data_IF_091093212029
#
_entry.id   IF_091093212029
#
_cell.length_a   1.000
_cell.length_b   1.000
_cell.length_c   1.000
_cell.angle_alpha   90.00
_cell.angle_beta   90.00
_cell.angle_gamma   90.00
#
_symmetry.space_group_name_H-M   'P 1'
#
loop_
_entity.id
_entity.type
_entity.pdbx_description
1 polymer ?
#
# COMPACT_ATOMS: atom_id res chain seq x y z
N UNK A 1 45.09 27.20 -21.00
CA UNK A 1 43.45 27.97 -20.46
C UNK A 1 42.62 26.62 -20.66
N UNK A 2 42.90 25.73 -21.71
CA UNK A 2 41.65 24.60 -21.61
C UNK A 2 42.20 23.33 -20.12
N UNK A 3 43.66 23.20 -19.85
CA UNK A 3 43.66 22.50 -18.80
C UNK A 3 43.57 22.41 -17.10
N UNK A 4 42.83 23.22 -16.76
CA UNK A 4 41.71 23.78 -15.43
C UNK A 4 40.28 23.74 -15.45
N UNK A 5 39.48 23.71 -16.90
CA UNK A 5 38.24 23.31 -17.49
C UNK A 5 38.00 21.65 -16.94
N UNK A 6 39.13 20.76 -17.84
CA UNK A 6 39.05 19.65 -17.27
C UNK A 6 38.71 19.14 -15.80
N UNK A 7 39.59 19.63 -14.88
CA UNK A 7 39.60 19.34 -13.06
C UNK A 7 38.40 19.28 -12.77
N UNK A 8 37.78 20.60 -12.88
CA UNK A 8 36.55 20.81 -12.49
C UNK A 8 35.45 20.02 -12.71
N UNK A 9 35.53 19.59 -13.92
CA UNK A 9 34.81 18.78 -14.67
C UNK A 9 34.02 17.21 -14.00
N UNK A 10 35.36 16.57 -13.58
CA UNK A 10 36.32 15.47 -12.68
C UNK A 10 34.97 15.14 -11.21
N UNK A 11 34.92 16.28 -10.76
CA UNK A 11 34.42 16.19 -9.38
C UNK A 11 32.85 16.06 -8.97
N UNK A 12 32.41 16.40 -10.32
CA UNK A 12 30.92 16.41 -10.31
C UNK A 12 30.10 15.14 -10.20
N UNK A 13 30.91 13.81 -10.28
CA UNK A 13 30.67 12.70 -10.38
C UNK A 13 30.93 11.65 -8.93
N UNK A 14 31.43 12.47 -8.10
CA UNK A 14 31.22 11.75 -6.70
C UNK A 14 29.78 11.85 -6.06
N UNK A 15 28.83 11.84 -6.65
CA UNK A 15 27.23 12.10 -5.69
C UNK A 15 27.53 10.36 -5.56
N UNK A 16 28.04 10.06 -4.09
CA UNK A 16 27.92 8.70 -3.31
C UNK A 16 26.84 8.38 -3.46
N UNK A 17 26.67 7.42 -3.61
CA UNK A 17 25.18 6.29 -3.66
C UNK A 17 25.22 5.79 -1.92
N UNK A 18 24.31 7.15 -1.67
CA UNK A 18 24.18 7.10 0.06
C UNK A 18 22.91 5.57 0.01
N UNK A 19 23.66 4.62 0.09
CA UNK A 19 22.92 3.61 1.05
C UNK A 19 22.63 4.24 2.21
N UNK A 20 21.18 4.26 2.26
CA UNK A 20 20.34 4.72 3.40
C UNK A 20 20.43 3.64 4.72
N UNK A 21 21.62 3.98 5.40
CA UNK A 21 21.46 3.20 6.94
C UNK A 21 20.79 3.95 7.78
N UNK A 22 19.70 3.21 8.08
CA UNK A 22 18.71 3.70 9.26
C UNK A 22 19.38 3.16 10.68
N UNK A 23 19.79 4.33 11.54
CA UNK A 23 20.04 4.02 13.22
C UNK A 23 18.69 4.24 13.87
N UNK A 24 18.86 2.99 14.87
CA UNK A 24 17.99 3.20 16.16
C UNK A 24 18.52 3.78 16.99
N UNK A 25 17.71 4.32 18.32
CA UNK A 25 18.59 5.31 19.49
C UNK A 25 17.85 5.40 20.01
N UNK A 26 17.95 5.43 21.73
CA UNK A 26 17.03 5.69 22.46
C UNK A 26 17.01 7.14 23.11
N UNK A 27 16.44 7.89 22.89
CA UNK A 27 16.33 9.53 23.14
C UNK A 27 15.56 9.69 24.56
N UNK A 28 15.63 9.44 25.84
CA UNK A 28 14.85 10.10 26.46
C UNK A 28 13.62 8.45 26.73
N UNK A 29 14.05 7.66 26.34
CA UNK A 29 13.41 6.21 26.78
C UNK A 29 12.35 5.90 25.69
N UNK A 30 12.43 6.65 24.67
CA UNK A 30 11.80 6.48 23.24
C UNK A 30 12.61 6.10 21.96
N UNK A 31 12.47 5.43 21.57
CA UNK A 31 12.85 4.38 20.53
C UNK A 31 12.88 5.27 19.10
N UNK A 32 13.97 6.02 18.57
CA UNK A 32 13.69 7.16 17.51
C UNK A 32 14.54 6.17 16.50
N UNK A 33 14.35 6.74 15.14
CA UNK A 33 14.93 6.37 14.04
C UNK A 33 15.80 7.64 12.88
N UNK A 34 16.81 6.61 12.70
CA UNK A 34 17.48 8.29 11.87
C UNK A 34 17.99 7.98 10.81
N UNK A 35 18.28 8.41 9.14
CA UNK A 35 19.01 8.29 8.31
C UNK A 35 20.50 8.52 8.95
N UNK A 36 21.19 9.26 9.91
CA UNK A 36 22.22 9.44 10.39
C UNK A 36 22.47 9.01 11.78
N UNK A 37 23.20 8.85 12.77
CA UNK A 37 23.82 8.28 14.04
C UNK A 37 22.82 9.49 14.90
N UNK A 38 21.51 9.25 15.80
CA UNK A 38 21.18 10.26 16.72
C UNK A 38 21.39 9.97 17.98
N UNK A 39 22.29 9.45 18.18
CA UNK A 39 22.59 9.78 19.56
C UNK A 39 24.18 8.30 19.84
N UNK A 40 24.80 8.57 20.45
CA UNK A 40 25.76 7.74 20.93
C UNK A 40 25.97 6.27 20.77
N UNK A 41 24.48 5.45 21.29
CA UNK A 41 24.12 4.62 21.37
C UNK A 41 23.31 3.81 20.23
N UNK A 42 23.63 4.69 18.96
CA UNK A 42 23.02 4.65 17.84
C UNK A 42 23.77 3.29 17.17
N UNK A 43 22.74 2.52 17.39
CA UNK A 43 22.71 0.82 16.33
C UNK A 43 22.00 0.83 14.63
N UNK A 44 23.41 0.52 13.66
CA UNK A 44 22.34 0.59 12.75
C UNK A 44 21.34 -0.78 12.63
N UNK A 45 20.07 -0.62 11.88
CA UNK A 45 19.54 -1.64 11.84
C UNK A 45 19.32 -1.63 10.35
N UNK A 46 19.18 -3.51 9.66
CA UNK A 46 18.37 -3.79 8.45
C UNK A 46 17.55 -3.62 7.95
N UNK A 47 16.94 -2.32 7.52
CA UNK A 47 15.98 -2.08 6.86
C UNK A 47 15.28 -3.30 5.43
N UNK A 48 15.36 -4.16 5.75
CA UNK A 48 14.55 -4.95 4.30
C UNK A 48 13.59 -4.02 3.73
N UNK A 49 13.57 -3.67 2.59
CA UNK A 49 12.59 -2.97 2.15
C UNK A 49 11.75 -4.19 1.73
N UNK A 50 10.37 -4.18 2.05
CA UNK A 50 9.45 -4.49 1.40
C UNK A 50 9.44 -5.18 0.13
N UNK A 51 9.47 -6.46 0.13
CA UNK A 51 9.37 -6.45 -2.03
C UNK A 51 8.98 -5.67 -2.62
N UNK A 52 9.64 -4.78 -3.86
CA UNK A 52 8.56 -4.00 -4.50
C UNK A 52 7.69 -4.45 -4.79
N UNK A 53 6.65 -3.46 -5.22
CA UNK A 53 5.05 -3.70 -5.42
C UNK A 53 5.15 -4.23 -6.80
N UNK A 54 4.46 -5.27 -6.61
CA UNK A 54 4.87 -5.76 -8.14
C UNK A 54 4.71 -5.42 -9.39
N UNK A 55 5.95 -5.59 -10.13
CA UNK A 55 6.05 -4.55 -11.66
C UNK A 55 6.55 -6.05 -12.17
N UNK A 56 6.34 -7.07 -12.29
CA UNK A 56 6.95 -7.97 -13.13
C UNK A 56 6.37 -9.75 -12.85
N UNK A 57 5.99 -9.70 -11.67
CA UNK A 57 5.34 -11.33 -11.57
C UNK A 57 3.68 -11.14 -11.75
N UNK A 58 2.97 -11.78 -12.55
CA UNK A 58 1.40 -11.93 -11.89
C UNK A 58 1.12 -13.24 -10.85
N UNK A 59 1.89 -13.36 -9.74
CA UNK A 59 1.00 -14.20 -9.13
C UNK A 59 -0.39 -13.71 -8.31
N UNK A 60 -0.58 -12.70 -8.74
CA UNK A 60 -2.08 -12.43 -8.45
C UNK A 60 -3.04 -13.11 -9.39
N UNK A 61 -3.68 -13.88 -7.53
CA UNK A 61 -4.84 -14.81 -8.06
C UNK A 61 -6.25 -13.92 -7.64
N UNK A 62 -6.57 -13.11 -8.86
CA UNK A 62 -8.08 -11.65 -8.95
C UNK A 62 -9.39 -12.66 -8.05
N UNK A 63 -9.28 -13.57 -8.75
CA UNK A 63 -11.05 -14.79 -8.29
C UNK A 63 -10.62 -14.74 -6.46
N UNK A 64 -9.02 -14.88 -6.00
CA UNK A 64 -8.94 -15.21 -4.38
C UNK A 64 -9.22 -13.45 -4.07
N UNK A 65 -8.73 -12.53 -4.82
CA UNK A 65 -8.80 -11.04 -3.98
C UNK A 65 -10.08 -10.77 -4.31
N UNK A 66 -11.45 -10.99 -4.94
CA UNK A 66 -12.67 -10.77 -4.98
C UNK A 66 -13.17 -11.84 -4.08
N UNK A 67 -12.50 -13.09 -3.75
CA UNK A 67 -13.71 -13.75 -2.45
C UNK A 67 -13.18 -13.20 -1.20
N UNK A 68 -11.91 -12.66 -1.10
CA UNK A 68 -11.51 -11.78 -0.02
C UNK A 68 -12.20 -10.49 0.34
N UNK A 69 -12.47 -9.68 -0.80
CA UNK A 69 -13.09 -8.58 -0.53
C UNK A 69 -14.45 -8.90 -0.32
N UNK A 70 -14.89 -10.03 -0.80
CA UNK A 70 -16.38 -9.91 -0.70
C UNK A 70 -16.96 -10.26 1.01
N UNK A 71 -15.57 -11.10 1.41
CA UNK A 71 -16.02 -11.40 2.70
C UNK A 71 -15.88 -10.18 3.72
N UNK A 72 -14.72 -9.36 3.46
CA UNK A 72 -14.95 -8.14 4.22
C UNK A 72 -16.09 -6.99 4.02
N UNK A 73 -16.75 -7.17 2.60
CA UNK A 73 -17.40 -6.65 2.39
C UNK A 73 -18.73 -7.08 3.12
N UNK A 74 -19.38 -8.10 3.23
CA UNK A 74 -20.41 -8.72 3.93
C UNK A 74 -20.52 -8.57 5.28
N UNK A 75 -19.29 -8.53 6.17
CA UNK A 75 -19.01 -7.85 7.48
C UNK A 75 -18.74 -6.66 7.70
N UNK A 76 -18.58 -5.64 6.92
CA UNK A 76 -18.08 -4.44 7.39
C UNK A 76 -19.35 -3.32 6.25
N UNK A 77 -19.36 -3.40 5.33
CA UNK A 77 -19.88 -2.60 4.57
C UNK A 77 -21.40 -2.72 4.38
N UNK A 78 -21.94 -2.78 5.78
CA UNK A 78 -23.46 -2.57 6.08
C UNK A 78 -24.76 -2.81 5.26
N UNK A 79 -24.70 -4.40 4.42
CA UNK A 79 -25.13 -4.32 3.35
C UNK A 79 -26.51 -4.95 4.28
N UNK A 80 -27.90 -5.05 3.66
CA UNK A 80 -29.12 -5.11 4.18
C UNK A 80 -29.29 -6.63 4.44
N UNK A 81 -28.62 -7.33 3.36
CA UNK A 81 -28.85 -8.96 3.19
C UNK A 81 -27.52 -9.12 2.49
N UNK A 82 -26.48 -9.42 3.44
CA UNK A 82 -24.68 -9.66 2.89
C UNK A 82 -24.48 -10.77 2.50
N UNK A 83 -25.86 -11.91 1.95
CA UNK A 83 -25.46 -13.23 1.39
C UNK A 83 -26.61 -13.11 0.44
N UNK A 84 -26.75 -11.73 -0.39
CA UNK A 84 -27.75 -11.57 -1.34
C UNK A 84 -26.56 -11.06 -2.66
N UNK A 85 -25.29 -10.48 -1.95
CA UNK A 85 -23.93 -10.04 -2.31
C UNK A 85 -23.97 -10.44 -4.10
N UNK A 86 -24.11 -9.58 -4.90
CA UNK A 86 -23.92 -10.08 -6.35
C UNK A 86 -22.66 -9.14 -6.76
N UNK A 87 -21.40 -10.04 -7.44
CA UNK A 87 -20.38 -9.34 -8.15
C UNK A 87 -20.84 -9.13 -9.45
N UNK A 88 -20.75 -7.44 -10.23
CA UNK A 88 -21.10 -7.76 -11.36
C UNK A 88 -20.17 -7.22 -12.36
N UNK A 89 -19.01 -7.45 -11.72
CA UNK A 89 -17.45 -7.02 -11.90
C UNK A 89 -16.46 -6.53 -11.51
N UNK A 90 -15.27 -6.10 -11.75
CA UNK A 90 -14.47 -5.88 -11.20
C UNK A 90 -12.78 -5.24 -12.07
N UNK A 91 -12.17 -4.50 -11.51
CA UNK A 91 -10.97 -3.30 -11.82
C UNK A 91 -10.18 -3.26 -10.80
N UNK A 92 -8.99 -3.20 -11.21
CA UNK A 92 -7.93 -2.53 -10.84
C UNK A 92 -7.99 -0.93 -10.71
N UNK A 93 -7.29 -0.18 -9.58
CA UNK A 93 -7.69 0.97 -9.72
C UNK A 93 -6.30 1.66 -8.99
N UNK A 94 -6.45 2.80 -8.91
CA UNK A 94 -4.99 4.03 -8.09
C UNK A 94 -6.11 5.14 -7.61
N UNK A 95 -6.11 4.49 -5.91
CA UNK A 95 -6.57 5.77 -5.27
C UNK A 95 -5.76 6.74 -4.51
N UNK A 96 -5.81 8.16 -4.55
CA UNK A 96 -4.39 9.05 -4.17
C UNK A 96 -5.51 9.81 -2.80
N UNK A 97 -4.48 9.62 -1.90
CA UNK A 97 -5.35 10.88 -0.85
C UNK A 97 -4.13 11.19 -0.09
N UNK A 98 -4.76 12.17 1.20
CA UNK A 98 -3.38 12.46 2.02
C UNK A 98 -2.27 11.65 2.86
N UNK A 99 -2.65 10.37 2.88
CA UNK A 99 -2.00 9.12 2.83
C UNK A 99 -1.23 8.49 2.10
N UNK A 100 -1.19 9.17 0.77
CA UNK A 100 -0.44 8.13 -0.73
C UNK A 100 -1.32 7.88 -1.78
N UNK A 101 -0.76 6.90 -2.56
CA UNK A 101 -1.26 6.27 -3.58
C UNK A 101 -1.53 5.12 -3.01
N UNK A 102 -2.65 4.31 -3.45
CA UNK A 102 -2.72 3.27 -2.69
C UNK A 102 -3.11 2.32 -4.39
N UNK A 103 -2.86 1.11 -4.44
CA UNK A 103 -4.05 0.34 -5.30
C UNK A 103 -5.27 -0.02 -4.78
N UNK A 104 -6.00 -0.55 -5.28
CA UNK A 104 -7.54 -0.81 -5.13
C UNK A 104 -8.14 -1.58 -5.88
N UNK A 105 -8.69 -2.89 -5.37
CA UNK A 105 -9.51 -3.57 -6.27
C UNK A 105 -11.09 -2.80 -6.26
N UNK A 106 -11.56 -2.35 -7.59
CA UNK A 106 -12.88 -1.89 -7.20
C UNK A 106 -13.38 -3.29 -7.48
N UNK A 107 -14.93 -3.62 -6.65
CA UNK A 107 -15.91 -4.38 -7.15
C UNK A 107 -17.25 -3.92 -7.47
N UNK A 108 -17.98 -3.98 -8.41
CA UNK A 108 -19.27 -3.22 -8.51
C UNK A 108 -20.20 -4.60 -8.18
N UNK A 109 -20.36 -4.06 -7.03
CA UNK A 109 -21.84 -4.84 -5.88
C UNK A 109 -22.97 -4.57 -5.92
N UNK A 110 -23.94 -5.29 -6.58
CA UNK A 110 -25.22 -5.21 -6.44
C UNK A 110 -25.60 -6.81 -5.23
N UNK A 111 -26.29 -5.92 -4.17
CA UNK A 111 -27.31 -6.36 -3.37
C UNK A 111 -28.67 -6.37 -3.28
N UNK A 112 -29.47 -6.98 -2.54
CA UNK A 112 -31.06 -6.42 -1.83
C UNK A 112 -30.91 -5.57 -1.10
N UNK A 113 -31.79 -4.84 -0.94
CA UNK A 113 -32.20 -3.68 0.04
C UNK A 113 -32.82 -4.45 0.94
N UNK A 114 -33.51 -3.47 1.78
CA UNK A 114 -34.50 -4.16 3.02
C UNK A 114 -35.69 -4.69 2.70
N UNK A 115 -36.17 -4.25 1.83
CA UNK A 115 -37.64 -4.81 0.51
C UNK A 115 -37.12 -6.42 -0.06
N UNK A 116 -35.53 -6.69 -0.06
CA UNK A 116 -35.59 -7.77 -0.53
C UNK A 116 -35.34 -7.89 -2.22
N UNK A 117 -35.47 -6.29 -2.89
CA UNK A 117 -35.29 -6.23 -4.30
C UNK A 117 -33.36 -5.56 -4.58
N UNK A 118 -33.19 -6.32 -5.52
CA UNK A 118 -31.79 -5.23 -5.56
C UNK A 118 -32.29 -3.49 -6.59
N UNK A 119 -31.42 -2.82 -6.44
CA UNK A 119 -31.67 -1.43 -6.76
C UNK A 119 -30.29 -1.05 -8.04
N UNK A 120 -29.17 -2.33 -8.26
CA UNK A 120 -28.39 -1.89 -8.89
C UNK A 120 -26.74 -1.72 -8.54
N UNK A 121 -25.66 -2.49 -8.79
CA UNK A 121 -24.44 -2.40 -8.35
C UNK A 121 -23.85 -0.85 -8.49
N UNK A 122 -22.97 -1.31 -7.41
CA UNK A 122 -23.04 0.44 -7.23
C UNK A 122 -20.80 -0.14 -6.49
N UNK A 123 -19.97 0.95 -7.19
CA UNK A 123 -18.39 0.48 -6.99
C UNK A 123 -18.18 -0.02 -5.65
N UNK A 124 -16.96 -0.48 -5.23
CA UNK A 124 -17.10 -0.41 -3.62
C UNK A 124 -15.11 -0.97 -3.60
N UNK A 125 -14.51 0.11 -3.00
CA UNK A 125 -13.17 -0.29 -2.84
C UNK A 125 -12.67 -1.06 -2.39
N UNK A 126 -11.89 -2.33 -2.36
CA UNK A 126 -11.06 -2.98 -1.65
C UNK A 126 -9.30 -2.80 -1.95
N UNK A 127 -8.89 -2.41 -0.16
CA UNK A 127 -7.77 -2.02 -0.69
C UNK A 127 -6.63 -3.12 -0.21
N UNK A 128 -5.68 -3.20 -1.25
CA UNK A 128 -4.62 -4.41 -0.87
C UNK A 128 -3.53 -4.23 0.01
N UNK A 129 -3.17 -5.30 0.31
CA UNK A 129 -1.65 -5.15 1.03
C UNK A 129 -0.57 -4.71 0.32
N UNK A 130 0.27 -4.19 0.61
CA UNK A 130 1.39 -3.41 0.16
C UNK A 130 2.07 -3.86 -0.79
N UNK A 131 1.89 -5.35 -1.12
CA UNK A 131 2.38 -6.01 -2.18
C UNK A 131 1.63 -6.27 -2.83
N UNK A 132 0.46 -6.00 -2.77
CA UNK A 132 -0.84 -6.35 -4.15
C UNK A 132 -1.63 -7.90 -3.80
N UNK A 133 -1.13 -9.27 -3.42
CA UNK A 133 -1.40 -9.88 -3.31
C UNK A 133 -2.47 -10.74 -2.42
N UNK A 134 -3.12 -10.16 -1.28
CA UNK A 134 -3.89 -10.01 -0.70
C UNK A 134 -5.22 -8.82 -0.48
N UNK A 135 -5.94 -8.56 0.24
CA UNK A 135 -6.74 -7.41 0.71
C UNK A 135 -5.95 -7.17 1.96
N UNK A 136 -5.90 -5.89 2.18
CA UNK A 136 -5.31 -5.10 3.29
C UNK A 136 -5.92 -5.84 4.73
N UNK A 137 -5.27 -5.70 5.60
CA UNK A 137 -5.99 -6.19 7.49
C UNK A 137 -6.38 -5.10 7.46
N UNK A 138 -6.48 -3.84 7.17
CA UNK A 138 -7.11 -2.55 7.76
C UNK A 138 -8.12 -2.08 6.90
N UNK A 139 -8.74 -3.09 6.28
CA UNK A 139 -10.30 -2.64 5.63
C UNK A 139 -11.10 -1.91 6.73
N UNK A 140 -11.38 -2.57 7.92
CA UNK A 140 -12.19 -2.45 8.71
C UNK A 140 -12.23 -0.90 8.82
N UNK A 141 -11.30 -0.28 9.15
CA UNK A 141 -10.66 1.02 9.57
C UNK A 141 -11.76 1.87 8.26
N UNK A 142 -11.93 1.74 7.04
CA UNK A 142 -11.99 2.39 6.09
C UNK A 142 -13.96 2.11 5.81
N UNK A 143 -14.56 1.57 6.68
CA UNK A 143 -16.05 1.43 6.78
C UNK A 143 -16.69 1.67 8.22
N UNK A 144 -15.87 2.64 9.34
CA UNK A 144 -16.21 3.10 10.80
C UNK A 144 -16.79 4.33 9.91
#
# INVERSE_FOLDING_TARGET
>A
MIKWILLTSLMALLSTNANAEIYRCTVDGVDTYSQTPCAEDAQPIIVTPPAKLHSGENTLNEDELVSQCVEVLKRYAGFKDPDSIKVEGHFFDWQQDDSGARRVLQLKINAKNSFGAYDGGKYRPCFLSYNGTKVSENQKLIFK
#
